data_IF_503114356300
#
_entry.id   IF_503114356300
#
_cell.length_a   1.000
_cell.length_b   1.000
_cell.length_c   1.000
_cell.angle_alpha   90.00
_cell.angle_beta   90.00
_cell.angle_gamma   90.00
#
_symmetry.space_group_name_H-M   'P 1'
#
loop_
_entity.id
_entity.type
_entity.pdbx_description
1 polymer ?
#
# COMPACT_ATOMS: atom_id res chain seq x y z
N UNK A 1 22.45 9.88 -9.50
CA UNK A 1 22.29 11.57 -9.64
C UNK A 1 21.17 11.50 -8.09
N UNK A 2 20.45 11.07 -7.45
CA UNK A 2 19.69 10.48 -6.33
C UNK A 2 18.76 12.01 -6.47
N UNK A 3 18.14 12.34 -7.46
CA UNK A 3 16.91 13.83 -7.72
C UNK A 3 16.10 12.72 -7.03
N UNK A 4 15.65 11.59 -7.83
CA UNK A 4 14.48 11.24 -7.26
C UNK A 4 14.30 10.90 -5.80
N UNK A 5 15.26 10.78 -5.27
CA UNK A 5 15.40 10.72 -3.56
C UNK A 5 15.10 11.85 -2.95
N UNK A 6 15.57 12.54 -3.23
CA UNK A 6 15.51 13.64 -2.74
C UNK A 6 14.15 14.66 -3.28
N UNK A 7 13.49 15.05 -4.29
CA UNK A 7 12.27 15.43 -4.90
C UNK A 7 11.42 14.57 -4.13
N UNK A 8 11.18 13.32 -3.76
CA UNK A 8 9.81 12.20 -3.00
C UNK A 8 9.47 13.04 -1.63
N UNK A 9 8.59 13.71 -1.60
CA UNK A 9 7.91 14.16 -0.47
C UNK A 9 7.70 13.46 0.78
N UNK A 10 7.28 12.12 0.14
CA UNK A 10 7.14 10.71 1.16
C UNK A 10 8.04 10.15 1.77
N UNK A 11 9.75 10.10 1.04
CA UNK A 11 10.17 9.79 1.77
C UNK A 11 10.34 8.23 1.04
N UNK A 12 9.70 7.66 -0.18
CA UNK A 12 9.30 6.45 -0.63
C UNK A 12 10.53 5.85 -1.93
N UNK A 13 11.22 6.71 -2.32
CA UNK A 13 12.70 6.56 -2.71
C UNK A 13 13.47 6.64 -2.09
N UNK A 14 14.18 5.20 -2.37
CA UNK A 14 15.20 4.61 -0.83
C UNK A 14 17.02 4.79 -1.70
N UNK A 15 18.03 5.04 -1.88
CA UNK A 15 19.57 4.50 -1.89
C UNK A 15 19.85 3.38 -1.60
N UNK A 16 19.63 2.39 -2.57
CA UNK A 16 20.39 1.00 -2.11
C UNK A 16 22.14 1.15 -2.36
N UNK A 17 22.94 1.39 -1.66
CA UNK A 17 23.99 1.89 -1.67
C UNK A 17 25.12 0.79 -2.14
N UNK A 18 24.70 -0.70 -1.76
CA UNK A 18 25.23 -1.88 -2.49
C UNK A 18 25.93 -1.93 -4.00
N UNK A 19 23.93 -1.58 -4.34
CA UNK A 19 23.77 -1.72 -5.67
C UNK A 19 24.25 -0.57 -6.45
N UNK A 20 24.03 0.53 -6.17
CA UNK A 20 24.57 1.84 -6.55
C UNK A 20 23.02 2.50 -6.96
N UNK A 21 21.99 2.24 -6.70
CA UNK A 21 20.77 1.63 -7.18
C UNK A 21 19.68 2.91 -6.57
N UNK A 22 18.58 2.66 -6.89
CA UNK A 22 17.30 3.55 -6.15
C UNK A 22 16.24 2.62 -6.04
N UNK A 23 15.80 2.26 -4.75
CA UNK A 23 14.89 1.05 -5.00
C UNK A 23 13.86 1.93 -4.06
N UNK A 24 12.21 1.18 -4.44
CA UNK A 24 10.98 1.56 -3.95
C UNK A 24 9.80 0.58 -3.86
N UNK A 25 8.81 0.37 -3.27
CA UNK A 25 8.12 -0.36 -3.59
C UNK A 25 7.77 -0.39 -5.44
N UNK A 26 7.23 -1.55 -5.98
CA UNK A 26 7.12 -1.91 -7.22
C UNK A 26 5.53 -2.51 -7.05
N UNK A 27 5.08 -2.31 -6.08
CA UNK A 27 3.72 -2.74 -6.03
C UNK A 27 3.58 -4.66 -6.00
N UNK A 28 4.49 -5.42 -5.96
CA UNK A 28 4.86 -6.47 -6.15
C UNK A 28 4.67 -6.98 -7.59
N UNK A 29 5.02 -6.40 -8.71
CA UNK A 29 4.13 -6.36 -10.07
C UNK A 29 4.70 -7.88 -10.72
N UNK A 30 5.75 -8.06 -10.10
CA UNK A 30 6.35 -10.11 -10.65
C UNK A 30 5.33 -10.88 -10.10
N UNK A 31 4.44 -10.41 -9.05
CA UNK A 31 3.91 -11.67 -8.50
C UNK A 31 2.11 -11.66 -8.75
N UNK A 32 1.86 -12.55 -9.34
CA UNK A 32 0.26 -13.20 -9.59
C UNK A 32 -0.42 -13.37 -8.66
N UNK A 33 -0.28 -13.41 -7.32
CA UNK A 33 -1.06 -13.30 -6.17
C UNK A 33 -1.67 -12.14 -5.38
N UNK A 34 -1.06 -10.53 -6.40
CA UNK A 34 -0.53 -9.33 -5.85
C UNK A 34 -0.08 -9.66 -4.99
N UNK A 35 -0.17 -8.01 -3.95
CA UNK A 35 1.49 -7.73 -3.19
C UNK A 35 0.75 -8.57 -1.98
N UNK A 36 2.28 -8.79 -1.78
CA UNK A 36 2.51 -10.07 -0.29
C UNK A 36 2.20 -9.33 1.16
N UNK A 37 2.33 -7.89 0.98
CA UNK A 37 2.21 -7.31 2.53
C UNK A 37 0.64 -6.92 2.49
N UNK A 38 -0.36 -6.96 1.59
CA UNK A 38 -1.85 -7.37 1.84
C UNK A 38 -2.16 -8.60 2.11
N UNK A 39 -1.52 -9.43 1.72
CA UNK A 39 -2.17 -11.09 1.77
C UNK A 39 -1.32 -11.19 3.15
N UNK A 40 -0.03 -10.99 3.83
CA UNK A 40 0.68 -11.57 4.98
C UNK A 40 -0.18 -10.42 5.99
N UNK A 41 -0.97 -9.07 6.00
CA UNK A 41 -2.06 -8.81 7.09
C UNK A 41 -2.97 -9.58 7.81
N UNK A 42 -2.54 -10.08 9.10
CA UNK A 42 -3.94 -10.57 9.96
C UNK A 42 -4.96 -10.07 9.99
N UNK A 43 -4.97 -8.64 10.15
CA UNK A 43 -6.17 -8.18 10.62
C UNK A 43 -7.03 -7.14 9.24
N UNK A 44 -6.34 -7.76 7.80
CA UNK A 44 -7.20 -7.27 7.01
C UNK A 44 -7.35 -5.51 6.91
N UNK A 45 -5.91 -4.99 7.52
CA UNK A 45 -6.25 -4.10 7.00
C UNK A 45 -5.78 -3.30 6.13
N UNK A 46 -5.05 -3.63 4.70
CA UNK A 46 -4.69 -3.66 3.58
C UNK A 46 -5.77 -4.10 2.46
N UNK A 47 -5.75 -3.46 1.50
CA UNK A 47 -6.56 -3.65 0.58
C UNK A 47 -5.98 -3.34 -0.57
N UNK A 48 -6.00 -4.30 -1.56
CA UNK A 48 -6.08 -3.50 -3.24
C UNK A 48 -7.09 -4.15 -3.85
N UNK A 49 -6.69 -3.08 -4.97
CA UNK A 49 -8.35 -3.11 -6.11
C UNK A 49 -8.16 -1.96 -6.27
N UNK A 50 -8.97 -1.49 -7.44
CA UNK A 50 -8.78 -0.50 -8.24
C UNK A 50 -9.35 0.78 -6.86
N UNK A 51 -9.99 2.20 -7.75
CA UNK A 51 -10.06 3.01 -7.03
C UNK A 51 -11.55 2.54 -6.48
N UNK A 52 -12.83 2.15 -7.37
CA UNK A 52 -14.11 2.52 -7.40
C UNK A 52 -14.43 0.68 -6.40
N UNK A 53 -13.08 0.08 -6.10
CA UNK A 53 -13.21 -0.49 -5.66
C UNK A 53 -12.98 -0.54 -3.79
N UNK A 54 -11.92 -0.04 -3.81
CA UNK A 54 -11.59 0.64 -2.86
C UNK A 54 -12.60 1.48 -2.25
N UNK A 55 -12.98 2.29 -2.77
CA UNK A 55 -14.49 3.20 -2.42
C UNK A 55 -15.66 1.85 -1.71
N UNK A 56 -16.25 1.65 -2.63
CA UNK A 56 -17.16 0.71 -2.23
C UNK A 56 -16.45 -0.10 -0.60
N UNK A 57 -15.40 -0.86 -0.95
CA UNK A 57 -15.00 -1.38 0.37
C UNK A 57 -14.70 -0.98 1.54
N UNK A 58 -14.41 0.94 1.42
CA UNK A 58 -14.69 1.97 2.35
C UNK A 58 -15.91 2.43 3.11
N UNK A 59 -16.58 2.07 2.42
CA UNK A 59 -18.41 2.36 2.72
C UNK A 59 -19.23 1.26 3.28
N UNK A 60 -18.58 -0.12 3.24
CA UNK A 60 -18.33 -1.06 4.14
C UNK A 60 -18.03 -0.97 5.27
N UNK A 61 -16.78 -0.45 5.41
CA UNK A 61 -16.15 -0.71 6.65
C UNK A 61 -16.85 0.65 7.51
N UNK A 62 -16.94 1.51 6.80
CA UNK A 62 -17.84 2.59 7.57
C UNK A 62 -18.82 1.94 8.30
N UNK A 63 -19.59 1.69 7.78
CA UNK A 63 -20.93 0.83 8.07
C UNK A 63 -20.66 0.08 9.26
N UNK A 64 -19.90 -0.97 9.09
CA UNK A 64 -19.34 -1.72 10.27
C UNK A 64 -19.25 -1.18 11.24
N UNK A 65 -18.30 -0.15 11.25
CA UNK A 65 -17.30 1.04 12.48
C UNK A 65 -18.93 1.43 13.18
N UNK A 66 -19.65 2.40 12.58
CA UNK A 66 -21.06 3.00 13.23
C UNK A 66 -21.83 1.64 13.86
N UNK A 67 -22.14 0.99 13.25
CA UNK A 67 -23.11 -0.10 13.59
C UNK A 67 -22.01 -0.64 15.43
N UNK A 68 -20.70 -0.73 15.21
CA UNK A 68 -20.14 -1.46 16.31
C UNK A 68 -19.68 -0.23 17.46
N UNK A 69 -19.86 1.04 16.76
CA UNK A 69 -19.70 2.09 17.86
C UNK A 69 -20.72 2.39 18.53
N UNK A 70 -22.59 1.76 18.19
CA UNK A 70 -23.42 2.41 18.77
C UNK A 70 -24.44 1.20 19.86
N UNK A 71 -23.02 0.14 19.84
CA UNK A 71 -23.32 -0.60 20.53
C UNK A 71 -22.72 -0.85 22.15
#
# INVERSE_FOLDING_TARGET
>A
CWMCVMVCPFGAARSDAERGKVVKCDLCVDRLEGPACVEACPTKALFFGTAEEFEAHRKEIKKRVVLVRSA
#
